data_IF_232915604440
#
_entry.id   IF_232915604440
#
_cell.length_a   1.000
_cell.length_b   1.000
_cell.length_c   1.000
_cell.angle_alpha   90.00
_cell.angle_beta   90.00
_cell.angle_gamma   90.00
#
_symmetry.space_group_name_H-M   'P 1'
#
loop_
_entity.id
_entity.type
_entity.pdbx_description
1 polymer ?
#
# COMPACT_ATOMS: atom_id res chain seq x y z
N UNK A 1 -7.08 -6.92 -25.36
CA UNK A 1 -5.98 -6.91 -24.82
C UNK A 1 -5.75 -6.50 -23.44
N UNK A 2 -5.40 -7.63 -22.57
CA UNK A 2 -5.23 -6.76 -21.02
C UNK A 2 -3.95 -5.99 -21.31
N UNK A 3 -4.39 -4.89 -20.46
CA UNK A 3 -3.29 -3.77 -19.88
C UNK A 3 -1.94 -5.23 -19.50
N UNK A 4 -0.99 -4.85 -19.65
CA UNK A 4 0.00 -5.89 -19.02
C UNK A 4 0.69 -5.39 -17.30
N UNK A 5 0.09 -6.71 -17.23
CA UNK A 5 1.01 -7.12 -15.87
C UNK A 5 2.23 -7.07 -16.04
N UNK A 6 2.63 -6.07 -15.91
CA UNK A 6 4.21 -5.78 -16.07
C UNK A 6 5.06 -5.43 -14.71
N UNK A 7 4.83 -5.57 -13.62
CA UNK A 7 5.29 -5.34 -12.26
C UNK A 7 5.65 -6.73 -11.97
N UNK A 8 6.75 -7.25 -11.81
CA UNK A 8 7.45 -8.18 -10.91
C UNK A 8 7.02 -8.31 -9.57
N UNK A 9 6.64 -9.13 -8.55
CA UNK A 9 6.27 -9.62 -7.31
C UNK A 9 7.18 -8.65 -6.70
N UNK A 10 8.48 -9.23 -6.80
CA UNK A 10 9.43 -8.33 -5.56
C UNK A 10 9.65 -6.93 -5.85
N UNK A 11 9.51 -6.60 -7.06
CA UNK A 11 9.12 -4.92 -7.77
C UNK A 11 8.22 -4.59 -6.86
N UNK A 12 7.12 -4.84 -6.87
CA UNK A 12 5.96 -4.38 -6.02
C UNK A 12 6.03 -4.23 -4.49
N UNK A 13 6.86 -5.24 -4.00
CA UNK A 13 6.82 -5.37 -2.50
C UNK A 13 7.53 -4.70 -2.05
N UNK A 14 8.83 -4.22 -2.88
CA UNK A 14 10.23 -2.61 -2.68
C UNK A 14 8.95 -1.05 -2.65
N UNK A 15 7.92 -1.50 -3.61
CA UNK A 15 7.20 -0.08 -3.93
C UNK A 15 6.51 0.25 -3.18
N UNK A 16 5.99 -1.17 -2.40
CA UNK A 16 5.24 -1.26 -1.09
C UNK A 16 5.32 -0.65 0.01
N UNK A 17 6.71 -1.06 0.12
CA UNK A 17 7.56 -1.21 1.08
C UNK A 17 7.80 0.40 1.40
N UNK A 18 8.39 1.09 0.28
CA UNK A 18 8.88 2.25 0.54
C UNK A 18 7.22 3.11 0.59
N UNK A 19 6.42 2.81 -0.37
CA UNK A 19 4.99 3.58 0.18
C UNK A 19 4.66 3.76 1.61
N UNK A 20 4.76 2.95 2.12
CA UNK A 20 3.86 2.31 3.66
C UNK A 20 5.22 3.31 4.58
N UNK A 21 6.07 3.08 4.46
CA UNK A 21 7.57 3.94 5.07
C UNK A 21 7.47 5.51 4.93
N UNK A 22 6.88 5.81 3.92
CA UNK A 22 6.68 7.21 3.39
C UNK A 22 5.55 8.04 4.20
N UNK A 23 4.37 6.56 3.69
CA UNK A 23 2.78 7.17 4.52
C UNK A 23 3.12 7.68 6.30
N UNK A 24 3.82 6.65 6.81
CA UNK A 24 4.31 6.21 7.70
C UNK A 24 5.23 7.90 8.27
N UNK A 25 5.78 8.53 7.56
CA UNK A 25 6.77 9.43 7.90
C UNK A 25 5.61 10.71 7.79
N UNK A 26 4.76 10.50 6.36
CA UNK A 26 4.11 11.58 6.18
C UNK A 26 3.04 12.65 6.94
N UNK A 27 2.79 12.23 8.27
CA UNK A 27 2.17 13.14 9.29
C UNK A 27 3.21 14.18 9.96
N UNK A 28 4.45 13.76 10.20
CA UNK A 28 5.46 14.52 10.73
C UNK A 28 5.98 15.66 9.81
N UNK A 29 6.09 15.16 8.42
CA UNK A 29 6.57 16.26 7.14
C UNK A 29 5.26 17.06 7.38
N UNK A 30 4.17 16.64 7.09
CA UNK A 30 3.19 17.69 6.91
C UNK A 30 2.01 18.15 7.67
N UNK A 31 2.97 18.08 8.64
CA UNK A 31 1.68 18.29 10.44
C UNK A 31 0.19 17.91 10.28
N UNK A 32 0.04 16.44 9.87
CA UNK A 32 -1.26 16.16 9.79
C UNK A 32 -1.89 16.49 11.00
N UNK A 33 -3.39 16.67 11.51
CA UNK A 33 -4.34 16.17 12.22
C UNK A 33 -4.34 14.54 12.50
N UNK A 34 -4.77 14.72 14.05
CA UNK A 34 -4.91 13.62 14.97
C UNK A 34 -5.31 12.36 14.09
N UNK A 35 -6.18 12.53 13.29
CA UNK A 35 -7.17 11.35 12.10
C UNK A 35 -6.22 11.04 11.50
N UNK A 36 -5.97 11.90 10.50
CA UNK A 36 -5.15 11.62 9.77
C UNK A 36 -3.50 10.90 10.04
N UNK A 37 -2.96 11.60 11.08
CA UNK A 37 -1.84 10.81 11.61
C UNK A 37 -2.12 9.27 11.82
N UNK A 38 -3.20 8.86 12.88
CA UNK A 38 -3.25 7.46 13.17
C UNK A 38 -3.87 7.01 12.04
N UNK A 39 -4.62 7.19 11.20
CA UNK A 39 -4.94 6.73 9.74
C UNK A 39 -4.06 6.66 8.92
N UNK A 40 -2.51 7.00 8.95
CA UNK A 40 -1.26 7.28 8.29
C UNK A 40 -0.52 6.00 8.65
N UNK A 41 -0.20 6.51 10.36
CA UNK A 41 0.35 5.57 10.93
C UNK A 41 -0.13 3.61 10.59
N UNK A 42 -1.59 3.34 10.48
CA UNK A 42 -1.85 2.21 10.80
C UNK A 42 -1.92 1.44 9.27
N UNK A 43 -2.33 2.35 8.63
CA UNK A 43 -2.12 1.88 6.92
C UNK A 43 -1.21 1.67 6.61
N UNK A 44 0.17 2.60 6.86
CA UNK A 44 1.53 2.51 6.62
C UNK A 44 2.03 1.13 7.07
N UNK A 45 2.09 1.19 8.09
CA UNK A 45 2.48 -0.36 9.19
C UNK A 45 1.81 -1.53 8.51
N UNK A 46 0.36 -1.33 7.86
CA UNK A 46 0.20 -2.65 7.07
C UNK A 46 0.57 -2.98 6.03
N UNK A 47 0.79 -1.56 5.23
CA UNK A 47 1.66 -2.03 3.71
C UNK A 47 2.83 -2.55 3.81
N UNK A 48 3.71 -1.93 4.85
CA UNK A 48 5.03 -2.25 5.58
C UNK A 48 5.02 -3.77 5.68
N UNK A 49 3.88 -4.07 6.71
CA UNK A 49 3.78 -5.32 6.80
C UNK A 49 3.49 -6.43 5.54
N UNK A 50 2.79 -6.18 4.99
CA UNK A 50 2.95 -6.97 3.76
C UNK A 50 3.65 -7.29 2.77
N UNK A 51 3.94 -5.89 2.34
CA UNK A 51 5.70 -6.01 1.63
C UNK A 51 6.92 -6.65 2.29
N UNK A 52 6.87 -7.01 3.66
CA UNK A 52 7.54 -7.61 4.33
C UNK A 52 7.30 -9.21 4.09
N UNK A 53 5.99 -9.73 3.97
CA UNK A 53 5.83 -11.28 3.59
C UNK A 53 6.45 -11.54 2.15
N UNK A 54 6.80 -10.87 1.47
CA UNK A 54 7.49 -11.32 0.29
C UNK A 54 9.43 -11.10 0.21
N UNK A 55 9.44 -10.25 1.48
CA UNK A 55 10.79 -10.60 1.51
C UNK A 55 11.25 -12.07 2.42
N UNK A 56 10.36 -12.57 3.30
CA UNK A 56 10.66 -13.62 3.47
C UNK A 56 11.32 -15.32 2.42
N UNK A 57 12.58 -15.68 3.21
CA UNK A 57 13.27 -16.31 2.31
C UNK A 57 12.72 -18.00 2.44
N UNK A 58 11.80 -18.43 3.19
CA UNK A 58 11.03 -19.40 2.97
C UNK A 58 10.56 -19.92 1.51
N UNK A 59 10.70 -20.77 0.86
CA UNK A 59 10.50 -21.37 -0.58
C UNK A 59 9.15 -21.10 -0.95
N UNK A 60 8.35 -20.51 -0.32
CA UNK A 60 6.70 -19.98 -0.73
C UNK A 60 6.53 -18.60 -0.11
N UNK A 61 7.36 -17.63 0.44
CA UNK A 61 7.00 -16.48 0.76
C UNK A 61 5.89 -17.42 2.66
N UNK A 62 6.09 -16.01 3.29
CA UNK A 62 5.20 -16.34 4.51
C UNK A 62 3.56 -16.29 4.33
N UNK A 63 3.11 -15.49 3.38
CA UNK A 63 1.57 -15.56 3.14
C UNK A 63 1.65 -16.33 1.40
N UNK A 64 0.40 -17.13 1.37
CA UNK A 64 -0.32 -17.43 -0.18
C UNK A 64 -0.06 -16.38 -0.98
N UNK A 65 0.02 -16.31 -2.52
CA UNK A 65 0.21 -15.31 -3.26
C UNK A 65 -1.64 -14.97 -3.61
N UNK A 66 -2.73 -15.56 -3.11
CA UNK A 66 -3.91 -15.29 -3.63
C UNK A 66 -4.28 -14.29 -1.91
N UNK A 67 -3.83 -14.80 -0.87
CA UNK A 67 -3.90 -13.93 0.20
C UNK A 67 -3.19 -12.51 0.10
N UNK A 68 -2.28 -12.70 -0.16
CA UNK A 68 -1.48 -11.31 -0.21
C UNK A 68 -2.27 -10.16 -1.50
N UNK A 69 -2.43 -10.85 -2.50
CA UNK A 69 -3.43 -9.58 -3.88
C UNK A 69 -4.69 -9.53 -3.17
N UNK A 70 -5.26 -10.35 -2.01
CA UNK A 70 -6.44 -9.52 -1.49
C UNK A 70 -6.32 -9.30 -1.03
N UNK A 71 -5.33 -9.03 0.00
CA UNK A 71 -4.87 -7.45 0.99
C UNK A 71 -4.38 -6.59 0.77
N UNK A 72 -3.54 -6.60 -0.42
CA UNK A 72 -3.32 -5.60 -1.50
C UNK A 72 -4.37 -4.56 -1.79
N UNK A 73 -5.62 -5.55 -2.21
CA UNK A 73 -7.18 -4.81 -3.07
C UNK A 73 -7.66 -3.83 -1.77
N UNK A 74 -7.26 -4.82 -0.69
CA UNK A 74 -8.14 -4.69 0.38
C UNK A 74 -7.44 -3.04 1.36
N UNK A 75 -6.55 -2.53 1.11
CA UNK A 75 -5.56 -1.93 1.76
C UNK A 75 -5.41 -0.71 0.87
N UNK A 76 -5.57 -0.80 -1.11
CA UNK A 76 -6.30 0.22 -1.64
C UNK A 76 -7.47 0.76 -1.60
N UNK A 77 -8.23 -0.06 -0.98
CA UNK A 77 -9.43 0.44 -1.01
C UNK A 77 -9.48 1.00 0.40
N UNK A 78 -9.11 0.52 1.71
CA UNK A 78 -9.30 1.02 2.79
C UNK A 78 -8.43 2.74 2.81
N UNK A 79 -7.35 2.74 2.40
CA UNK A 79 -6.83 4.05 2.00
C UNK A 79 -7.66 4.78 1.24
N UNK A 80 -7.84 4.62 0.10
CA UNK A 80 -9.25 5.56 -0.82
C UNK A 80 -9.90 5.51 0.00
N UNK A 81 -10.48 5.05 0.73
CA UNK A 81 -11.88 5.33 1.81
C UNK A 81 -11.62 6.29 2.94
N UNK A 82 -10.57 5.97 3.61
CA UNK A 82 -9.53 6.54 4.68
C UNK A 82 -9.55 8.65 3.86
N UNK A 83 -8.60 8.29 2.67
CA UNK A 83 -8.56 9.52 2.19
C UNK A 83 -10.05 10.35 1.82
N UNK A 84 -10.93 9.84 1.53
CA UNK A 84 -12.41 10.69 1.32
C UNK A 84 -13.01 10.63 2.88
N UNK A 85 -12.68 10.00 3.74
CA UNK A 85 -13.25 10.34 5.12
C UNK A 85 -13.06 11.88 5.94
N UNK A 86 -11.01 11.79 5.40
CA UNK A 86 -10.35 12.40 6.06
C UNK A 86 -10.57 13.93 5.31
N UNK A 87 -10.96 13.94 4.41
CA UNK A 87 -11.46 15.10 3.26
C UNK A 87 -12.71 15.55 4.03
N UNK A 88 -13.26 14.69 4.32
CA UNK A 88 -15.03 15.11 4.46
C UNK A 88 -14.82 15.96 6.67
N UNK A 89 -13.62 14.85 6.98
CA UNK A 89 -13.30 15.42 8.07
C UNK A 89 -12.86 16.87 8.04
N UNK A 90 -12.41 17.67 7.13
CA UNK A 90 -11.64 18.97 6.86
C UNK A 90 -10.30 18.36 7.35
N UNK A 91 -9.34 17.91 6.59
CA UNK A 91 -8.32 17.45 6.74
C UNK A 91 -8.17 17.26 5.72
N UNK A 92 -7.60 18.09 4.67
CA UNK A 92 -7.24 18.32 3.37
C UNK A 92 -5.85 17.72 2.78
N UNK A 93 -4.79 18.12 3.86
CA UNK A 93 -3.78 17.63 3.63
C UNK A 93 -3.42 15.76 3.62
N UNK A 94 -3.79 15.40 4.74
CA UNK A 94 -3.87 13.98 4.89
C UNK A 94 -4.71 13.21 4.05
N UNK A 95 -6.12 14.13 3.36
CA UNK A 95 -6.90 13.63 1.99
C UNK A 95 -5.80 13.37 0.83
N UNK A 96 -4.78 14.45 0.15
CA UNK A 96 -4.02 14.86 -0.82
C UNK A 96 -3.30 12.99 -0.58
N UNK A 97 -2.77 12.98 0.60
CA UNK A 97 -1.37 12.24 0.78
C UNK A 97 -1.33 10.55 0.78
N UNK A 98 -3.12 10.90 1.39
CA UNK A 98 -3.68 9.30 0.84
C UNK A 98 -4.03 9.01 -0.11
N UNK A 99 -4.88 10.41 -0.85
CA UNK A 99 -5.31 9.47 -2.33
C UNK A 99 -4.48 9.80 -2.84
N UNK A 100 -3.08 9.94 -2.70
CA UNK A 100 -1.80 9.32 -4.09
C UNK A 100 -1.36 8.33 -3.56
N UNK A 101 -1.36 7.50 -2.37
CA UNK A 101 -1.33 6.64 -2.05
C UNK A 101 -1.77 5.93 -2.37
N UNK A 102 -3.49 5.69 -2.22
CA UNK A 102 -4.39 4.91 -2.79
C UNK A 102 -3.90 4.57 -4.26
N UNK A 103 -3.91 5.80 -5.25
CA UNK A 103 -4.15 5.24 -6.59
C UNK A 103 -2.35 4.87 -6.44
N UNK A 104 -1.26 4.70 -6.41
CA UNK A 104 -0.23 4.30 -5.98
C UNK A 104 -0.26 2.78 -5.87
N UNK A 105 -1.23 2.31 -4.84
CA UNK A 105 -1.60 1.01 -4.36
C UNK A 105 -2.41 0.15 -5.51
N UNK A 106 -3.57 1.08 -6.23
CA UNK A 106 -4.28 0.66 -7.47
C UNK A 106 -3.46 0.42 -8.24
N UNK A 107 -2.66 1.10 -8.65
CA UNK A 107 -2.08 1.06 -10.25
C UNK A 107 -1.09 -0.07 -10.09
N UNK A 108 -0.49 -0.54 -8.94
CA UNK A 108 0.59 -1.36 -8.55
C UNK A 108 -0.46 -3.23 -8.45
N UNK A 109 -1.32 -2.98 -7.51
CA UNK A 109 -2.40 -3.76 -7.38
C UNK A 109 -2.74 -4.25 -9.17
N UNK A 110 -3.23 -3.77 -9.58
CA UNK A 110 -3.62 -3.67 -10.88
C UNK A 110 -2.73 -3.92 -12.13
N UNK A 111 -1.62 -3.78 -12.20
CA UNK A 111 -0.22 -3.97 -12.66
C UNK A 111 0.69 -5.33 -12.45
N UNK A 112 0.43 -5.49 -11.24
CA UNK A 112 1.18 -6.78 -11.13
C UNK A 112 1.28 -8.22 -11.33
N UNK A 113 2.28 -8.73 -11.56
CA UNK A 113 2.46 -9.92 -11.97
C UNK A 113 2.80 -10.92 -10.16
N UNK A 114 1.36 -11.18 -9.97
CA UNK A 114 1.48 -12.46 -8.53
C UNK A 114 1.95 -13.70 -9.18
N UNK A 115 3.19 -13.81 -9.83
CA UNK A 115 4.16 -15.43 -9.55
C UNK A 115 5.14 -15.24 -8.35
N UNK A 116 5.38 -16.83 -8.43
CA UNK A 116 6.27 -17.07 -7.87
C UNK A 116 8.05 -16.73 -8.12
N UNK A 117 8.80 -16.45 -7.16
CA UNK A 117 10.29 -16.05 -7.80
C UNK A 117 10.49 -17.53 -8.38
N UNK A 118 11.57 -17.41 -9.72
CA UNK A 118 11.78 -18.60 -10.49
C UNK A 118 12.90 -18.82 -9.68
N UNK A 119 13.47 -19.79 -9.00
CA UNK A 119 14.85 -20.12 -8.76
C UNK A 119 15.54 -20.79 -9.61
#
# INVERSE_FOLDING_TARGET
MTLSRVIPLPVHAAVELATGVALMASPFVFAFGPAGMISAIVLGAALVGLALTVADSGERGSLPLRAHHAYDFGLALSIGLGAVALGIAGDPIAFGVLAVVALVEVLLTTNTRYSPIRA
#
